data_IF_249910953002
#
_entry.id   IF_249910953002
#
_cell.length_a   1.000
_cell.length_b   1.000
_cell.length_c   1.000
_cell.angle_alpha   90.00
_cell.angle_beta   90.00
_cell.angle_gamma   90.00
#
_symmetry.space_group_name_H-M   'P 1'
#
loop_
_entity.id
_entity.type
_entity.pdbx_description
1 polymer ?
#
# COMPACT_ATOMS: atom_id res chain seq x y z
N UNK A 1 -10.21 1.39 7.65
CA UNK A 1 -9.40 0.88 6.94
C UNK A 1 -8.65 -0.12 7.94
N UNK A 2 -8.15 -1.04 6.68
CA UNK A 2 -7.37 -2.42 6.95
C UNK A 2 -6.07 -2.24 7.29
N UNK A 3 -5.34 -1.42 6.35
CA UNK A 3 -3.54 -1.51 6.37
C UNK A 3 -3.59 0.17 6.07
N UNK A 4 -2.41 0.88 6.38
CA UNK A 4 -2.03 1.88 5.87
C UNK A 4 -0.34 2.01 4.70
N UNK A 5 -0.60 2.83 4.37
CA UNK A 5 0.91 3.06 3.67
C UNK A 5 2.23 3.16 4.52
N UNK A 6 3.20 2.49 4.84
CA UNK A 6 4.41 2.39 5.31
C UNK A 6 4.75 3.88 4.92
N UNK A 7 5.53 4.68 6.23
CA UNK A 7 6.04 5.84 6.14
C UNK A 7 7.51 6.09 6.49
N UNK A 8 8.42 5.88 5.87
CA UNK A 8 8.32 7.34 4.68
C UNK A 8 7.81 6.25 3.48
N UNK A 9 7.08 6.35 2.15
CA UNK A 9 7.00 5.38 0.94
C UNK A 9 7.50 6.85 0.11
N UNK A 10 8.34 6.83 -0.65
CA UNK A 10 9.15 7.63 -1.50
C UNK A 10 8.59 7.18 -2.53
N UNK A 11 8.40 7.68 -3.88
CA UNK A 11 7.78 7.40 -5.03
C UNK A 11 8.70 6.61 -5.93
N UNK A 12 10.21 6.54 -5.47
CA UNK A 12 11.33 6.34 -6.18
C UNK A 12 11.41 4.28 -5.76
N UNK A 13 10.31 4.14 -5.25
CA UNK A 13 9.80 2.47 -4.62
C UNK A 13 8.63 2.21 -5.06
N UNK A 14 8.45 0.64 -4.65
CA UNK A 14 7.71 0.57 -4.53
C UNK A 14 6.65 0.81 -2.80
N UNK A 15 5.32 1.39 -3.24
CA UNK A 15 4.58 1.57 -1.85
C UNK A 15 4.31 0.01 -0.70
N UNK A 16 5.10 -0.08 0.76
CA UNK A 16 4.75 -0.99 1.29
C UNK A 16 3.69 -0.31 2.34
N UNK A 17 3.23 -1.52 2.97
CA UNK A 17 1.73 -1.70 3.61
C UNK A 17 2.06 -2.06 5.16
N UNK A 18 1.44 -1.48 6.30
CA UNK A 18 1.18 -1.86 7.37
C UNK A 18 0.21 -2.39 7.54
N UNK A 19 -0.51 -3.62 8.60
CA UNK A 19 -1.62 -3.64 8.92
C UNK A 19 -1.99 -2.98 10.20
N UNK A 20 -2.96 -2.58 10.23
CA UNK A 20 -3.11 -1.49 11.21
C UNK A 20 -3.54 -2.32 12.42
N UNK A 21 -4.05 -3.76 12.39
CA UNK A 21 -4.68 -4.46 13.11
C UNK A 21 -3.40 -4.72 14.52
N UNK A 22 -2.25 -5.15 14.11
CA UNK A 22 -1.04 -5.59 14.31
C UNK A 22 0.54 -4.60 14.36
N UNK A 23 -0.19 -3.61 13.79
CA UNK A 23 0.84 -3.05 13.52
C UNK A 23 2.59 -3.71 12.77
N UNK A 24 2.28 -4.83 11.96
CA UNK A 24 3.28 -5.56 11.33
C UNK A 24 3.42 -5.03 9.95
N UNK A 25 4.10 -5.37 8.94
CA UNK A 25 4.51 -5.17 7.30
C UNK A 25 3.52 -6.15 7.40
N UNK A 26 2.88 -6.15 6.19
CA UNK A 26 1.76 -6.21 5.12
C UNK A 26 2.33 -7.03 3.59
N UNK A 27 2.27 -8.03 3.50
CA UNK A 27 2.56 -8.18 2.34
C UNK A 27 1.67 -8.46 1.09
N UNK A 28 2.25 -7.36 -0.27
CA UNK A 28 1.91 -7.48 -1.41
C UNK A 28 1.50 -9.18 -2.03
N UNK A 29 0.25 -9.66 -2.22
CA UNK A 29 0.20 -10.47 -3.04
C UNK A 29 0.33 -10.71 -4.36
N UNK A 30 -0.88 -9.49 -4.80
CA UNK A 30 -1.11 -9.51 -6.72
C UNK A 30 -1.06 -8.00 -6.62
N UNK A 31 -1.07 -7.83 -7.72
CA UNK A 31 -1.15 -6.33 -8.85
C UNK A 31 -2.44 -6.38 -9.19
N UNK A 32 -3.27 -5.54 -8.93
CA UNK A 32 -4.83 -5.62 -9.94
C UNK A 32 -4.65 -4.59 -11.02
N UNK A 33 -4.17 -3.44 -10.55
CA UNK A 33 -3.49 -2.40 -11.92
C UNK A 33 -2.46 -1.42 -11.64
N UNK A 34 -1.83 -1.07 -12.56
CA UNK A 34 -0.61 0.12 -12.59
C UNK A 34 -0.44 0.97 -13.33
N UNK A 35 -0.74 2.13 -13.09
CA UNK A 35 -0.38 3.65 -13.93
C UNK A 35 0.87 4.08 -13.07
N UNK A 36 1.56 5.46 -14.26
CA UNK A 36 2.45 5.87 -13.72
C UNK A 36 2.37 7.01 -12.31
N UNK A 37 0.90 7.11 -11.85
CA UNK A 37 0.80 8.19 -11.14
C UNK A 37 0.02 7.09 -9.96
N UNK A 38 -0.50 6.17 -10.16
CA UNK A 38 -1.47 5.05 -9.24
C UNK A 38 -1.30 3.46 -9.47
N UNK A 39 -1.22 2.85 -8.52
CA UNK A 39 -1.20 1.48 -7.85
C UNK A 39 -2.14 0.86 -7.26
N UNK A 40 -2.67 -0.33 -7.43
CA UNK A 40 -3.65 -1.02 -6.72
C UNK A 40 -3.05 -2.50 -6.67
N UNK A 41 -2.95 -2.81 -5.44
CA UNK A 41 -2.73 -4.39 -4.79
C UNK A 41 -3.81 -5.09 -4.25
N UNK A 42 -3.05 -6.21 -4.21
CA UNK A 42 -3.72 -7.13 -2.74
C UNK A 42 -2.63 -7.16 -1.81
N UNK A 43 -3.37 -6.67 -0.77
CA UNK A 43 -2.27 -6.67 0.43
C UNK A 43 -3.07 -7.57 1.70
N UNK A 44 -1.91 -8.56 1.83
CA UNK A 44 -2.32 -9.44 2.61
C UNK A 44 -1.14 -9.34 4.23
N UNK A 45 -2.02 -9.83 5.15
CA UNK A 45 -0.98 -9.80 6.72
C UNK A 45 -1.08 -11.21 6.91
N UNK A 46 0.27 -11.61 6.99
CA UNK A 46 0.47 -13.32 8.11
C UNK A 46 0.58 -13.14 8.99
N UNK A 47 0.41 -12.36 9.92
CA UNK A 47 0.13 -12.23 11.34
C UNK A 47 -1.23 -12.10 11.88
N UNK A 48 -2.12 -11.94 11.10
CA UNK A 48 -4.09 -11.69 11.63
C UNK A 48 -4.65 -11.97 10.62
N UNK A 49 -4.05 -12.49 9.59
CA UNK A 49 -5.08 -12.95 8.55
C UNK A 49 -5.72 -12.19 7.82
N UNK A 50 -5.46 -10.98 7.70
CA UNK A 50 -6.42 -9.31 7.00
C UNK A 50 -5.89 -9.72 6.14
N UNK A 51 -6.80 -9.38 4.73
CA UNK A 51 -7.00 -9.24 3.19
C UNK A 51 -7.45 -8.30 2.46
N UNK A 52 -6.84 -7.32 2.05
CA UNK A 52 -7.94 -6.08 0.86
C UNK A 52 -7.17 -5.82 0.25
N UNK A 53 -7.77 -5.18 -1.01
CA UNK A 53 -7.49 -4.56 -2.51
C UNK A 53 -6.90 -3.11 -1.78
N UNK A 54 -6.09 -2.85 -1.70
CA UNK A 54 -5.51 -1.53 -1.48
C UNK A 54 -4.85 -0.61 -2.97
N UNK A 55 -5.69 0.79 -3.17
CA UNK A 55 -5.27 1.59 -4.07
C UNK A 55 -4.16 2.53 -3.59
N UNK A 56 -3.57 3.31 -4.20
CA UNK A 56 -2.30 4.31 -3.90
C UNK A 56 -1.58 4.88 -5.08
N UNK A 57 -2.29 6.11 -4.32
CA UNK A 57 -1.82 7.10 -5.90
C UNK A 57 -0.24 7.65 -5.18
N UNK A 58 0.46 9.00 -6.54
CA UNK A 58 1.51 9.73 -6.04
C UNK A 58 1.02 10.64 -5.41
N UNK A 59 1.64 11.19 -4.45
CA UNK A 59 1.04 12.62 -4.14
C UNK A 59 0.98 13.88 -5.43
N UNK A 60 0.56 15.25 -4.85
CA UNK A 60 0.84 16.22 -6.57
C UNK A 60 2.21 16.21 -6.75
N UNK A 61 3.32 16.24 -5.78
CA UNK A 61 4.76 16.33 -6.36
C UNK A 61 5.52 15.43 -7.07
N UNK A 62 4.55 14.09 -7.19
CA UNK A 62 5.22 12.56 -7.36
C UNK A 62 6.21 12.31 -6.63
N UNK A 63 6.64 12.53 -5.54
CA UNK A 63 7.67 12.41 -4.27
C UNK A 63 7.14 11.18 -3.34
N UNK A 64 5.83 10.81 -3.25
CA UNK A 64 5.49 10.31 -2.41
C UNK A 64 4.39 9.34 -2.65
N UNK A 65 4.08 7.66 -2.06
CA UNK A 65 3.03 7.46 -2.15
C UNK A 65 2.06 7.55 -0.86
N UNK A 66 0.50 7.97 -1.23
CA UNK A 66 0.02 7.84 -0.65
C UNK A 66 -1.39 6.80 -0.89
N UNK A 67 -2.56 6.44 -0.05
CA UNK A 67 -3.62 6.34 0.22
C UNK A 67 -4.18 6.60 -1.09
N UNK A 68 -5.10 5.99 -1.90
CA UNK A 68 -6.39 6.90 -2.95
C UNK A 68 -7.11 6.33 -2.61
N UNK A 69 -8.21 7.46 -2.05
CA UNK A 69 -9.28 7.65 -0.94
C UNK A 69 -10.33 6.49 -2.03
#
# INVERSE_FOLDING_TARGET
MSFTVHTPSPATEEPQFDCMFCDKPALVSSEAARTETSRTVEVFCRHCGARKTVATQKNSDNTQWELAD
#
